data_IF_919299831527
#
_entry.id   IF_919299831527
#
_cell.length_a   1.000
_cell.length_b   1.000
_cell.length_c   1.000
_cell.angle_alpha   90.00
_cell.angle_beta   90.00
_cell.angle_gamma   90.00
#
_symmetry.space_group_name_H-M   'P 1'
#
loop_
_entity.id
_entity.type
_entity.pdbx_description
1 polymer ?
#
# COMPACT_ATOMS: atom_id res chain seq x y z
N UNK A 1 -2.67 -7.15 -10.36
CA UNK A 1 -2.55 -8.50 -10.76
C UNK A 1 -2.25 -9.63 -9.71
N UNK A 2 -1.30 -9.67 -9.19
CA UNK A 2 -0.94 -10.67 -7.69
C UNK A 2 -1.94 -10.52 -6.73
N UNK A 3 -2.51 -9.53 -6.56
CA UNK A 3 -3.30 -9.20 -5.41
C UNK A 3 -4.24 -10.15 -5.99
N UNK A 4 -5.18 -9.49 -6.88
CA UNK A 4 -6.41 -10.40 -7.40
C UNK A 4 -6.66 -11.39 -7.87
N UNK A 5 -5.61 -12.11 -8.17
CA UNK A 5 -5.41 -13.65 -7.98
C UNK A 5 -5.81 -14.78 -6.65
N UNK A 6 -4.42 -13.83 -5.75
CA UNK A 6 -4.20 -14.13 -4.86
C UNK A 6 -5.63 -13.99 -3.97
N UNK A 7 -6.48 -13.38 -3.95
CA UNK A 7 -7.58 -12.62 -3.25
C UNK A 7 -8.85 -13.72 -4.09
N UNK A 8 -8.64 -14.18 -5.30
CA UNK A 8 -9.86 -15.15 -5.95
C UNK A 8 -9.25 -16.26 -5.44
N UNK A 9 -7.96 -16.54 -5.33
CA UNK A 9 -7.96 -18.04 -4.87
C UNK A 9 -8.31 -18.37 -3.34
N UNK A 10 -7.64 -17.35 -2.30
CA UNK A 10 -7.89 -17.26 -0.97
C UNK A 10 -9.16 -17.13 -0.69
N UNK A 11 -10.33 -17.13 -1.58
CA UNK A 11 -11.42 -16.34 -1.33
C UNK A 11 -11.82 -15.30 -0.08
N UNK A 12 -10.82 -14.17 -0.32
CA UNK A 12 -11.09 -13.40 0.91
C UNK A 12 -11.73 -12.26 0.00
N UNK A 13 -12.71 -11.75 0.49
CA UNK A 13 -13.76 -10.76 0.53
C UNK A 13 -13.04 -9.45 0.11
N UNK A 14 -12.37 -9.53 1.64
CA UNK A 14 -11.99 -8.19 1.84
C UNK A 14 -10.56 -7.57 0.84
N UNK A 15 -10.10 -8.76 0.36
CA UNK A 15 -8.87 -8.66 -0.89
C UNK A 15 -9.28 -8.07 -1.79
N UNK A 16 -10.52 -8.31 -2.58
CA UNK A 16 -11.46 -8.44 -3.43
C UNK A 16 -12.09 -6.67 -3.26
N UNK A 17 -12.56 -6.36 -2.43
CA UNK A 17 -13.11 -4.90 -2.24
C UNK A 17 -11.95 -4.12 -2.00
N UNK A 18 -10.92 -4.19 -1.22
CA UNK A 18 -10.03 -3.53 -1.20
C UNK A 18 -9.11 -2.79 -2.50
N UNK A 19 -8.94 -4.22 -3.29
CA UNK A 19 -8.43 -4.36 -4.92
C UNK A 19 -9.13 -3.22 -5.64
N UNK A 20 -10.60 -3.55 -5.59
CA UNK A 20 -11.12 -2.39 -6.07
C UNK A 20 -11.10 -0.89 -5.81
N UNK A 21 -11.14 -0.42 -4.56
CA UNK A 21 -10.72 0.40 -4.29
C UNK A 21 -9.26 1.22 -3.98
N UNK A 22 -8.63 0.25 -4.23
CA UNK A 22 -7.36 0.57 -4.60
C UNK A 22 -7.20 1.11 -6.25
N UNK A 23 -7.55 0.45 -6.94
CA UNK A 23 -7.87 0.86 -8.44
C UNK A 23 -8.55 2.08 -8.75
N UNK A 24 -9.77 2.48 -7.81
CA UNK A 24 -9.96 3.97 -7.75
C UNK A 24 -9.33 5.00 -7.16
N UNK A 25 -8.18 4.59 -5.67
CA UNK A 25 -7.59 6.06 -5.37
C UNK A 25 -6.49 5.90 -6.69
N UNK A 26 -5.53 4.91 -7.56
CA UNK A 26 -4.71 4.83 -8.60
C UNK A 26 -5.51 6.05 -9.87
N UNK A 27 -6.40 5.54 -9.97
CA UNK A 27 -6.83 6.68 -10.82
C UNK A 27 -7.32 8.20 -10.72
N UNK A 28 -7.49 8.31 -9.15
CA UNK A 28 -7.70 9.57 -8.87
C UNK A 28 -6.23 10.43 -8.43
N UNK A 29 -4.87 9.60 -8.21
CA UNK A 29 -3.81 10.04 -8.30
C UNK A 29 -3.47 9.99 -9.99
N UNK A 30 -3.66 9.38 -10.52
CA UNK A 30 -3.18 9.92 -11.75
C UNK A 30 -3.74 11.34 -12.58
N UNK A 31 -4.34 12.00 -11.90
CA UNK A 31 -5.01 13.47 -11.91
C UNK A 31 -4.25 14.13 -11.45
N UNK A 32 -3.36 13.77 -10.44
CA UNK A 32 -2.99 14.67 -8.96
C UNK A 32 -1.30 14.43 -10.12
N UNK A 33 -0.90 13.28 -10.81
CA UNK A 33 0.14 13.33 -11.14
C UNK A 33 -0.28 14.49 -12.73
N UNK A 34 -0.79 14.33 -13.45
CA UNK A 34 -1.18 15.44 -14.69
C UNK A 34 -0.98 16.68 -14.42
N UNK A 35 -1.78 17.14 -13.70
CA UNK A 35 -1.64 18.83 -12.79
C UNK A 35 -0.17 18.72 -12.12
N UNK A 36 0.27 17.96 -11.74
CA UNK A 36 1.83 18.39 -11.06
C UNK A 36 2.56 18.59 -12.25
N UNK A 37 2.95 17.63 -13.18
CA UNK A 37 3.54 17.63 -14.60
C UNK A 37 3.42 18.87 -15.59
N UNK A 38 1.82 19.45 -15.42
CA UNK A 38 1.88 20.75 -16.46
C UNK A 38 1.80 21.74 -15.15
N UNK A 39 2.55 21.79 -13.97
CA UNK A 39 2.68 22.61 -13.40
C UNK A 39 4.21 22.77 -13.53
N UNK A 40 5.10 22.07 -13.51
CA UNK A 40 6.12 21.79 -13.55
C UNK A 40 7.09 21.78 -14.77
N UNK A 41 6.09 21.67 -15.83
CA UNK A 41 6.24 22.14 -17.19
C UNK A 41 6.63 23.64 -17.56
N UNK A 42 5.13 24.24 -17.05
CA UNK A 42 5.16 25.48 -16.76
C UNK A 42 6.48 26.39 -16.54
N UNK A 43 6.89 26.13 -15.11
CA UNK A 43 7.76 26.70 -14.37
C UNK A 43 8.94 26.92 -15.16
N UNK A 44 9.43 25.33 -16.23
CA UNK A 44 10.43 25.07 -16.59
C UNK A 44 10.96 26.41 -17.76
N UNK A 45 9.71 27.16 -18.94
CA UNK A 45 9.71 27.78 -19.96
C UNK A 45 9.74 28.87 -19.28
N UNK A 46 9.81 29.52 -17.92
CA UNK A 46 10.02 31.07 -17.47
C UNK A 46 11.25 31.17 -17.44
N UNK A 47 12.22 29.84 -17.08
CA UNK A 47 13.32 30.11 -15.85
C UNK A 47 14.45 30.13 -17.19
N UNK A 48 14.44 29.99 -18.56
CA UNK A 48 15.30 29.94 -19.53
C UNK A 48 15.34 31.59 -20.03
N UNK A 49 16.63 31.95 -20.24
CA UNK A 49 16.76 33.53 -20.61
C UNK A 49 16.43 33.49 -22.26
N UNK A 50 16.90 32.04 -22.71
CA UNK A 50 17.29 32.14 -24.48
C UNK A 50 15.65 31.53 -24.45
N UNK A 51 14.47 31.94 -25.30
CA UNK A 51 13.62 31.13 -25.82
C UNK A 51 14.04 30.14 -26.83
N UNK A 52 14.54 29.12 -25.82
CA UNK A 52 14.48 27.05 -26.43
C UNK A 52 12.81 27.24 -26.60
N UNK A 53 12.08 27.72 -28.11
CA UNK A 53 11.26 27.00 -28.87
C UNK A 53 11.53 25.27 -28.55
N UNK A 54 11.59 24.81 -27.40
CA UNK A 54 11.90 23.07 -27.98
C UNK A 54 9.89 23.08 -27.83
N UNK A 55 9.80 22.65 -29.35
CA UNK A 55 8.22 21.64 -29.32
C UNK A 55 8.68 20.77 -28.89
N UNK A 56 9.01 20.41 -27.58
CA UNK A 56 8.71 19.67 -27.16
C UNK A 56 6.84 19.17 -26.81
N UNK A 57 6.12 18.88 -27.59
CA UNK A 57 4.88 18.48 -27.61
C UNK A 57 5.01 17.36 -26.69
N UNK A 58 4.21 17.53 -25.48
CA UNK A 58 4.64 16.82 -24.81
C UNK A 58 3.81 15.92 -24.30
N UNK A 59 3.96 14.49 -24.85
CA UNK A 59 3.16 13.41 -25.66
C UNK A 59 1.96 12.70 -24.01
N UNK A 60 2.66 13.65 -22.67
CA UNK A 60 1.59 13.07 -21.95
C UNK A 60 -0.08 13.36 -22.04
N UNK A 61 -0.49 13.87 -22.69
CA UNK A 61 -2.08 13.82 -22.87
C UNK A 61 -2.25 12.96 -23.86
N UNK A 62 -0.93 12.13 -24.41
CA UNK A 62 -1.48 10.74 -25.70
C UNK A 62 -1.31 9.77 -24.70
N UNK A 63 -0.54 9.43 -23.38
CA UNK A 63 -0.19 7.87 -22.64
C UNK A 63 -0.96 8.08 -21.28
N UNK A 64 -0.80 9.10 -20.21
CA UNK A 64 -1.45 9.33 -19.20
C UNK A 64 -3.05 9.65 -19.20
N UNK A 65 -3.86 10.43 -20.16
CA UNK A 65 -5.28 10.53 -20.10
C UNK A 65 -5.95 9.26 -20.52
N UNK A 66 -5.42 8.33 -21.77
CA UNK A 66 -5.92 7.20 -21.95
C UNK A 66 -6.12 5.99 -20.76
N UNK A 67 -4.18 6.36 -20.37
CA UNK A 67 -3.84 5.21 -18.91
C UNK A 67 -5.08 5.90 -17.63
N UNK A 68 -5.55 6.93 -17.50
CA UNK A 68 -6.13 7.59 -16.10
C UNK A 68 -7.50 6.96 -16.99
N UNK A 69 -8.64 7.07 -18.03
CA UNK A 69 -9.39 6.66 -18.62
C UNK A 69 -9.56 5.10 -18.07
N UNK A 70 -8.44 4.74 -19.01
CA UNK A 70 -8.59 2.66 -18.56
C UNK A 70 -8.75 2.31 -17.16
N UNK A 71 -8.00 2.56 -16.27
CA UNK A 71 -8.09 2.66 -14.91
C UNK A 71 -9.28 3.02 -14.54
N UNK A 72 -9.80 4.13 -14.57
CA UNK A 72 -11.69 4.56 -14.27
C UNK A 72 -12.60 3.01 -14.60
N UNK A 73 -12.08 3.10 -15.84
CA UNK A 73 -13.29 1.97 -16.99
C UNK A 73 -13.17 0.69 -15.81
N UNK A 74 -11.56 0.02 -15.88
CA UNK A 74 -11.43 -0.80 -15.28
C UNK A 74 -11.55 -0.79 -13.92
N UNK A 75 -11.55 0.08 -13.13
CA UNK A 75 -11.85 0.05 -11.53
C UNK A 75 -13.75 0.10 -11.54
N UNK A 76 -14.35 0.50 -12.71
CA UNK A 76 -16.20 0.47 -12.60
C UNK A 76 -16.10 -1.34 -12.66
N UNK A 77 -15.48 -1.98 -13.53
CA UNK A 77 -15.64 -3.37 -13.97
C UNK A 77 -15.57 -4.42 -12.29
N UNK A 78 -13.97 -3.84 -12.50
CA UNK A 78 -13.41 -4.29 -10.61
C UNK A 78 -14.75 -4.23 -9.46
N UNK A 79 -15.06 -3.13 -9.72
CA UNK A 79 -15.92 -3.03 -8.36
C UNK A 79 -17.44 -3.28 -7.93
N UNK A 80 -18.17 -3.56 -9.72
CA UNK A 80 -19.38 -4.57 -10.25
C UNK A 80 -18.54 -6.13 -9.96
N UNK A 81 -17.68 -6.33 -10.26
CA UNK A 81 -17.25 -7.91 -9.77
C UNK A 81 -17.08 -8.04 -8.69
N UNK A 82 -16.70 -7.23 -7.71
CA UNK A 82 -16.09 -7.11 -6.33
C UNK A 82 -17.61 -7.20 -5.23
N UNK A 83 -18.39 -6.36 -5.99
CA UNK A 83 -19.76 -6.51 -5.31
C UNK A 83 -20.53 -7.65 -5.33
N UNK A 84 -20.72 -8.25 -7.17
CA UNK A 84 -21.16 -9.46 -6.83
C UNK A 84 -20.45 -10.78 -6.05
N UNK A 85 -19.24 -10.77 -5.73
CA UNK A 85 -18.29 -12.21 -5.55
C UNK A 85 -18.31 -11.63 -3.93
N UNK A 86 -18.55 -10.55 -3.11
CA UNK A 86 -18.63 -9.90 -2.03
C UNK A 86 -19.54 -10.69 -1.35
N UNK A 87 -21.20 -10.83 -2.22
CA UNK A 87 -21.99 -11.53 -1.66
C UNK A 87 -22.35 -12.87 -1.46
N UNK A 88 -21.19 -13.34 -3.04
CA UNK A 88 -21.66 -14.81 -2.35
C UNK A 88 -20.66 -15.80 -1.74
N UNK A 89 -19.67 -14.58 -1.97
CA UNK A 89 -18.64 -15.15 -0.87
C UNK A 89 -18.80 -14.97 0.79
N UNK A 90 -19.73 -13.93 0.99
CA UNK A 90 -19.76 -13.47 2.60
C UNK A 90 -20.94 -14.52 2.90
N UNK A 91 -21.65 -15.23 2.21
CA UNK A 91 -22.53 -16.45 2.49
C UNK A 91 -21.89 -17.83 2.52
N UNK A 92 -21.13 -17.94 1.72
CA UNK A 92 -19.89 -19.19 2.24
C UNK A 92 -19.58 -18.77 3.19
N UNK A 93 -18.86 -17.76 3.74
CA UNK A 93 -18.33 -17.56 5.12
C UNK A 93 -19.30 -17.92 6.31
N UNK A 94 -20.39 -17.33 6.06
CA UNK A 94 -21.71 -17.89 6.82
C UNK A 94 -21.78 -18.61 7.39
N UNK A 95 -22.36 -19.84 6.19
CA UNK A 95 -21.97 -21.48 6.28
C UNK A 95 -20.73 -21.81 7.06
N UNK A 96 -19.37 -21.67 6.21
CA UNK A 96 -18.55 -22.04 7.16
C UNK A 96 -18.41 -22.14 8.32
N UNK A 97 -18.26 -20.95 9.07
CA UNK A 97 -17.92 -20.45 10.14
C UNK A 97 -18.72 -20.81 11.23
N UNK A 98 -20.40 -20.73 11.17
CA UNK A 98 -21.53 -21.31 11.79
C UNK A 98 -22.00 -19.58 12.04
N UNK A 99 -23.05 -19.28 13.10
CA UNK A 99 -24.02 -18.65 13.55
C UNK A 99 -22.83 -17.63 15.01
N UNK A 100 -21.97 -18.28 15.13
CA UNK A 100 -21.20 -17.05 16.34
C UNK A 100 -20.77 -16.21 15.96
N UNK A 101 -21.00 -15.03 16.39
CA UNK A 101 -20.92 -13.34 16.25
C UNK A 101 -19.58 -13.47 16.06
N UNK A 102 -19.03 -13.28 17.52
CA UNK A 102 -17.54 -13.61 18.09
C UNK A 102 -16.34 -13.91 17.68
N UNK A 103 -16.59 -15.48 16.75
CA UNK A 103 -15.23 -16.31 15.96
C UNK A 103 -15.45 -15.48 14.54
N UNK A 104 -16.91 -15.39 14.37
CA UNK A 104 -16.99 -14.48 12.95
C UNK A 104 -15.92 -12.86 12.84
N UNK A 105 -16.90 -11.91 13.88
CA UNK A 105 -15.62 -11.23 14.14
C UNK A 105 -13.89 -11.06 14.31
N UNK A 106 -13.33 -12.13 15.04
CA UNK A 106 -11.81 -11.99 15.20
C UNK A 106 -11.93 -12.94 13.89
N UNK A 107 -12.07 -14.05 12.88
CA UNK A 107 -11.89 -14.05 11.71
C UNK A 107 -11.66 -13.16 10.94
N UNK A 108 -13.10 -11.96 10.50
CA UNK A 108 -12.79 -10.74 9.93
C UNK A 108 -11.34 -9.94 10.03
N UNK A 109 -11.39 -9.63 11.79
CA UNK A 109 -10.14 -8.90 11.74
C UNK A 109 -8.89 -9.21 11.39
N UNK A 110 -8.59 -10.91 11.32
CA UNK A 110 -7.32 -11.36 10.39
C UNK A 110 -7.00 -11.26 9.37
N UNK A 111 -8.86 -11.43 8.52
CA UNK A 111 -8.91 -11.42 7.05
C UNK A 111 -8.29 -9.43 6.89
N UNK A 112 -8.70 -9.10 7.49
CA UNK A 112 -8.37 -7.23 7.22
C UNK A 112 -6.88 -6.87 7.62
N UNK A 113 -6.27 -7.82 9.12
CA UNK A 113 -5.22 -7.51 8.93
C UNK A 113 -4.12 -8.10 8.35
N UNK A 114 -4.01 -9.20 7.46
CA UNK A 114 -3.61 -9.84 6.50
C UNK A 114 -3.88 -9.10 5.17
N UNK A 115 -4.42 -8.19 4.86
CA UNK A 115 -4.81 -7.77 3.77
C UNK A 115 -3.83 -5.89 3.74
N UNK A 116 -4.20 -5.77 5.20
CA UNK A 116 -3.46 -4.61 5.03
C UNK A 116 -1.54 -4.99 5.38
N UNK A 117 -1.46 -6.23 5.57
CA UNK A 117 0.35 -6.49 5.67
C UNK A 117 0.33 -6.96 3.95
N UNK A 118 -0.46 -7.31 2.97
CA UNK A 118 -0.31 -7.08 1.54
C UNK A 118 -0.08 -5.78 1.08
N UNK A 119 -1.15 -5.43 1.80
CA UNK A 119 -0.80 -3.76 1.09
C UNK A 119 0.26 -2.84 1.29
N UNK A 120 0.65 -3.16 2.59
CA UNK A 120 2.07 -2.74 3.19
C UNK A 120 3.39 -3.15 2.34
N UNK A 121 3.08 -4.46 1.92
CA UNK A 121 4.45 -5.33 1.72
C UNK A 121 4.49 -4.00 0.00
N UNK A 122 3.33 -3.65 -0.65
CA UNK A 122 3.11 -3.10 -2.19
C UNK A 122 3.27 -1.73 -2.03
N UNK A 123 2.28 -1.24 -1.18
CA UNK A 123 2.62 0.25 -1.15
C UNK A 123 3.48 1.24 -0.10
N UNK A 124 3.73 0.08 0.72
CA UNK A 124 4.62 0.91 1.69
C UNK A 124 5.81 1.01 1.60
N UNK A 125 6.04 -0.35 1.00
CA UNK A 125 7.72 -0.76 0.81
C UNK A 125 7.58 -0.17 -0.86
N UNK A 126 7.21 0.23 -1.33
CA UNK A 126 6.91 0.38 -2.79
C UNK A 126 7.63 2.11 -2.53
N UNK A 127 6.80 2.72 -2.14
CA UNK A 127 6.76 3.97 -1.30
C UNK A 127 8.58 4.15 -0.79
N UNK A 128 8.28 3.43 -0.10
CA UNK A 128 9.91 3.84 0.97
C UNK A 128 11.07 3.54 -0.37
N UNK A 129 11.00 2.89 -1.36
CA UNK A 129 11.87 2.75 -2.05
C UNK A 129 11.91 3.57 -2.99
N UNK A 130 10.79 4.30 -3.20
CA UNK A 130 10.53 5.22 -4.12
C UNK A 130 11.18 6.84 -3.54
N UNK A 131 10.92 6.72 -2.01
CA UNK A 131 11.71 7.70 -1.52
C UNK A 131 13.43 7.77 -1.52
N UNK A 132 14.24 6.98 -2.33
CA UNK A 132 15.43 7.24 -2.41
C UNK A 132 15.96 7.56 -4.06
N UNK A 133 14.79 7.46 -4.70
CA UNK A 133 14.67 8.20 -6.08
C UNK A 133 14.63 9.32 -5.65
N UNK A 134 14.42 9.94 -5.01
CA UNK A 134 13.94 11.27 -4.49
C UNK A 134 15.00 11.73 -3.96
N UNK A 135 15.32 11.69 -2.73
CA UNK A 135 15.94 12.33 -1.59
C UNK A 135 18.06 11.74 -1.82
N UNK A 136 18.28 12.46 -1.99
CA UNK A 136 19.54 12.36 -2.16
C UNK A 136 20.59 12.96 -0.75
N UNK A 137 21.81 12.11 -0.69
CA UNK A 137 22.42 12.56 0.84
C UNK A 137 23.48 13.54 0.25
N UNK A 138 23.37 14.47 1.03
CA UNK A 138 24.44 15.77 0.82
C UNK A 138 25.89 15.42 1.27
N UNK A 139 26.41 14.84 0.42
CA UNK A 139 27.45 14.53 0.53
C UNK A 139 28.42 16.02 -0.02
N UNK A 140 28.65 16.88 0.94
CA UNK A 140 29.42 17.87 1.10
C UNK A 140 29.59 18.86 -0.38
N UNK A 141 29.13 20.05 0.00
CA UNK A 141 29.34 21.64 -1.10
C UNK A 141 29.54 21.25 -2.61
N UNK A 142 27.87 19.85 -2.50
CA UNK A 142 27.89 20.02 -4.24
C UNK A 142 26.93 20.88 -4.58
N UNK A 143 27.17 21.72 -5.54
CA UNK A 143 26.85 22.36 -6.37
C UNK A 143 24.91 22.64 -6.39
N UNK A 144 24.42 23.92 -5.63
CA UNK A 144 23.14 24.09 -5.97
C UNK A 144 22.15 23.77 -6.94
N UNK A 145 21.86 22.33 -7.41
CA UNK A 145 21.26 22.49 -8.22
C UNK A 145 19.86 22.66 -7.29
N UNK A 146 18.79 23.56 -7.76
CA UNK A 146 17.65 23.98 -6.93
C UNK A 146 16.57 22.79 -6.97
N UNK A 147 17.01 21.84 -7.63
CA UNK A 147 15.70 21.05 -7.59
C UNK A 147 15.77 19.46 -6.63
N UNK A 148 17.17 19.18 -5.79
CA UNK A 148 17.44 18.33 -5.58
C UNK A 148 17.29 18.39 -3.73
N UNK A 149 16.40 17.24 -3.56
CA UNK A 149 15.86 17.51 -1.99
C UNK A 149 17.03 16.46 -1.16
N UNK A 150 17.54 17.26 -0.35
CA UNK A 150 18.99 16.82 0.59
C UNK A 150 17.65 16.38 1.77
N UNK A 151 18.14 14.88 2.60
CA UNK A 151 18.04 14.24 3.96
C UNK A 151 19.51 14.57 4.68
N UNK A 152 18.94 15.18 5.62
CA UNK A 152 20.32 15.04 6.53
C UNK A 152 21.17 13.54 7.01
N UNK A 153 21.89 12.99 6.57
CA UNK A 153 22.50 11.74 6.47
C UNK A 153 21.71 11.27 7.75
N UNK A 154 22.08 11.17 9.08
CA UNK A 154 21.15 10.71 10.25
C UNK A 154 20.01 10.17 9.76
N UNK A 155 18.82 10.98 8.87
CA UNK A 155 17.38 10.63 8.52
C UNK A 155 17.27 9.75 7.18
N UNK A 156 18.53 9.99 6.28
CA UNK A 156 18.73 8.96 5.19
C UNK A 156 19.28 7.59 5.83
N UNK A 157 19.70 7.30 6.57
CA UNK A 157 20.61 6.44 7.32
C UNK A 157 19.49 5.63 8.16
N UNK A 158 18.82 6.55 8.76
CA UNK A 158 17.21 5.49 9.44
C UNK A 158 16.35 4.97 8.03
N UNK A 159 15.83 5.58 7.07
CA UNK A 159 15.05 5.48 6.30
C UNK A 159 15.51 4.33 5.13
N UNK A 160 17.01 4.15 5.11
CA UNK A 160 17.73 2.76 5.02
C UNK A 160 17.32 1.88 5.84
N UNK A 161 17.90 2.06 7.09
CA UNK A 161 17.49 0.92 8.09
C UNK A 161 15.73 0.28 7.96
N UNK A 162 14.66 1.00 8.14
CA UNK A 162 13.15 0.94 8.02
C UNK A 162 13.36 0.23 6.63
N UNK A 163 13.25 0.79 5.94
CA UNK A 163 13.37 0.17 4.26
C UNK A 163 13.43 -0.77 4.23
N UNK A 164 14.65 -1.41 4.94
CA UNK A 164 15.36 -2.70 4.63
C UNK A 164 14.77 -3.50 5.10
N UNK A 165 14.38 -3.27 6.50
CA UNK A 165 14.10 -3.80 7.45
C UNK A 165 11.94 -4.32 7.10
N UNK A 166 11.59 -3.30 6.44
CA UNK A 166 9.86 -3.71 5.96
C UNK A 166 9.83 -5.00 5.22
N UNK A 167 10.32 -5.27 4.37
CA UNK A 167 10.60 -6.82 3.92
C UNK A 167 10.46 -7.52 4.93
N UNK A 168 10.94 -7.68 6.08
CA UNK A 168 11.70 -8.81 7.14
C UNK A 168 10.24 -8.79 8.28
N UNK A 169 9.78 -7.62 8.65
CA UNK A 169 8.61 -7.32 9.40
C UNK A 169 7.53 -7.82 9.07
N UNK A 170 6.78 -7.90 7.55
CA UNK A 170 5.92 -8.38 7.08
C UNK A 170 5.96 -9.73 7.46
N UNK A 171 6.95 -10.75 6.77
CA UNK A 171 6.90 -12.24 7.01
C UNK A 171 6.58 -12.44 8.42
N UNK A 172 7.63 -11.87 9.54
CA UNK A 172 7.52 -12.21 10.52
C UNK A 172 5.83 -11.56 11.05
N UNK A 173 5.64 -10.65 10.73
CA UNK A 173 3.76 -10.29 11.23
C UNK A 173 3.04 -11.61 10.27
N UNK A 174 3.28 -11.69 9.48
CA UNK A 174 2.21 -12.76 8.97
C UNK A 174 2.24 -14.11 9.58
N UNK A 175 3.67 -14.80 9.61
CA UNK A 175 4.08 -16.32 10.83
C UNK A 175 3.52 -15.73 12.17
N UNK A 176 3.52 -14.51 12.49
CA UNK A 176 3.32 -14.30 14.58
C UNK A 176 1.59 -14.00 14.61
N UNK A 177 0.87 -13.71 13.26
CA UNK A 177 -0.89 -13.77 13.35
C UNK A 177 -1.24 -14.89 12.87
N UNK A 178 -0.55 -16.13 12.70
CA UNK A 178 -0.87 -17.47 12.19
C UNK A 178 -0.49 -18.39 13.30
N UNK A 179 0.75 -18.39 13.95
CA UNK A 179 1.14 -19.21 14.76
C UNK A 179 0.84 -18.44 16.12
N UNK A 180 0.42 -17.14 16.37
CA UNK A 180 -0.07 -16.83 18.07
C UNK A 180 1.29 -16.39 18.70
N UNK A 181 2.51 -15.70 17.63
CA UNK A 181 3.53 -15.23 18.28
C UNK A 181 3.56 -14.35 19.00
N UNK A 182 3.10 -13.63 20.17
CA UNK A 182 3.03 -12.30 20.73
C UNK A 182 4.25 -11.49 20.99
N UNK A 183 5.63 -11.92 20.96
CA UNK A 183 6.69 -11.69 20.86
C UNK A 183 7.04 -10.55 19.31
N UNK A 184 6.48 -11.05 18.24
CA UNK A 184 6.72 -10.75 16.70
C UNK A 184 5.55 -9.74 16.62
N UNK A 185 5.02 -9.81 16.95
CA UNK A 185 3.71 -8.94 17.11
C UNK A 185 3.82 -7.71 17.74
N UNK A 186 4.25 -7.93 19.34
CA UNK A 186 4.69 -5.95 19.66
C UNK A 186 5.71 -5.94 18.82
N UNK A 187 6.69 -6.94 18.41
CA UNK A 187 7.84 -6.11 17.48
C UNK A 187 7.35 -5.73 15.97
N UNK A 188 6.32 -6.27 15.82
CA UNK A 188 5.76 -5.87 14.46
C UNK A 188 4.65 -3.82 14.62
N UNK A 189 4.48 -4.14 15.93
CA UNK A 189 3.67 -3.09 16.25
C UNK A 189 4.99 -1.55 16.43
N UNK A 190 5.79 -1.84 16.66
CA UNK A 190 7.00 -1.35 17.36
C UNK A 190 7.15 -0.63 15.96
N UNK A 191 7.38 -1.43 15.16
CA UNK A 191 7.86 -1.21 13.66
C UNK A 191 7.16 -0.36 12.96
N UNK A 192 5.86 -0.38 13.02
CA UNK A 192 4.89 0.49 12.33
C UNK A 192 4.82 1.43 12.96
N UNK A 193 5.38 1.72 13.93
CA UNK A 193 5.46 3.25 14.72
C UNK A 193 6.72 3.78 14.27
N UNK A 194 7.76 2.79 13.93
CA UNK A 194 8.69 3.25 12.99
C UNK A 194 8.67 4.07 11.31
N UNK A 195 8.12 3.11 11.13
CA UNK A 195 7.40 3.24 9.70
C UNK A 195 6.76 4.70 9.68
N UNK A 196 5.96 5.20 10.48
CA UNK A 196 5.15 6.36 10.67
C UNK A 196 5.99 7.40 10.86
N UNK A 197 6.96 7.44 11.99
CA UNK A 197 7.67 8.48 11.95
C UNK A 197 8.70 8.58 11.08
N UNK A 198 9.58 7.56 10.03
CA UNK A 198 10.07 7.84 9.27
C UNK A 198 9.37 8.33 7.52
N UNK A 199 8.10 8.10 7.81
CA UNK A 199 7.20 8.92 6.48
C UNK A 199 6.97 10.59 7.17
N UNK A 200 6.68 10.80 8.59
CA UNK A 200 7.06 11.87 9.00
C UNK A 200 7.71 12.77 8.57
N UNK A 201 9.30 12.58 8.59
CA UNK A 201 10.35 12.54 8.52
C UNK A 201 10.36 13.39 6.72
N UNK A 202 10.32 12.00 6.17
CA UNK A 202 10.18 12.11 4.74
C UNK A 202 9.05 13.87 3.99
N UNK A 203 7.97 13.49 4.92
CA UNK A 203 7.06 14.73 4.40
C UNK A 203 7.50 15.97 4.81
N UNK A 204 7.75 16.42 5.75
CA UNK A 204 8.95 17.44 6.89
C UNK A 204 9.59 17.98 5.45
N UNK A 205 10.86 17.05 5.08
CA UNK A 205 11.43 17.52 3.71
C UNK A 205 11.26 17.42 2.47
N UNK A 206 10.22 17.03 2.23
CA UNK A 206 8.94 17.06 0.94
C UNK A 206 8.50 18.43 1.22
N UNK A 207 8.13 19.24 2.12
CA UNK A 207 7.62 20.54 2.31
C UNK A 207 8.23 22.03 2.36
N UNK A 208 9.25 21.70 2.01
CA UNK A 208 10.12 22.92 2.20
C UNK A 208 9.68 24.34 1.77
N UNK A 209 9.27 24.59 0.25
CA UNK A 209 8.34 25.76 0.16
C UNK A 209 7.12 25.64 -0.80
N UNK A 210 6.05 26.47 -0.94
CA UNK A 210 4.86 26.33 -1.56
C UNK A 210 5.22 26.16 -2.77
N UNK A 211 6.21 27.00 -3.74
CA UNK A 211 6.83 26.86 -5.12
C UNK A 211 7.60 25.64 -4.96
N UNK A 212 8.29 25.35 -4.18
CA UNK A 212 8.85 23.70 -4.83
C UNK A 212 8.42 22.36 -3.86
N UNK A 213 7.34 22.45 -3.38
CA UNK A 213 6.98 21.15 -2.85
C UNK A 213 6.30 20.06 -4.26
N UNK A 214 6.68 18.99 -3.96
CA UNK A 214 6.33 17.86 -4.98
C UNK A 214 4.94 17.40 -4.39
N UNK A 215 3.45 17.89 -4.50
CA UNK A 215 2.75 17.95 -3.81
C UNK A 215 2.07 16.15 -4.57
N UNK A 216 2.13 15.57 -5.11
CA UNK A 216 1.93 13.90 -5.75
C UNK A 216 3.06 13.68 -4.66
N UNK A 217 4.35 13.42 -4.17
CA UNK A 217 4.99 12.43 -3.23
C UNK A 217 4.46 13.24 -2.12
N UNK A 218 3.89 14.19 -1.52
CA UNK A 218 3.53 14.54 -0.30
C UNK A 218 1.85 13.88 0.04
N UNK A 219 0.99 13.88 -0.76
CA UNK A 219 -0.25 12.82 -1.39
C UNK A 219 0.18 11.56 -0.98
N UNK A 220 1.05 10.82 -1.67
CA UNK A 220 1.70 9.55 -1.88
C UNK A 220 1.64 9.13 0.04
N UNK A 221 2.86 9.91 0.62
CA UNK A 221 3.35 10.08 2.11
C UNK A 221 2.02 10.60 2.86
N UNK A 222 1.02 10.65 2.64
CA UNK A 222 -0.16 10.98 3.38
C UNK A 222 -0.64 9.44 2.94
N UNK A 223 -0.94 9.24 2.14
CA UNK A 223 -1.64 7.96 2.52
C UNK A 223 -0.94 6.51 2.76
N UNK A 224 0.30 6.86 2.79
CA UNK A 224 1.56 5.57 3.55
C UNK A 224 1.58 5.59 4.91
N UNK A 225 1.27 6.90 5.94
CA UNK A 225 1.23 7.10 6.71
C UNK A 225 -0.13 6.73 7.63
N UNK A 226 -1.60 7.00 6.45
CA UNK A 226 -2.63 6.58 7.12
C UNK A 226 -2.70 4.85 6.92
N UNK A 227 -2.36 4.28 5.78
CA UNK A 227 -2.04 3.12 5.94
C UNK A 227 -1.54 2.47 6.89
N UNK A 228 0.12 2.84 6.90
CA UNK A 228 0.75 2.31 7.96
C UNK A 228 -0.08 2.66 9.93
N UNK A 229 -0.93 3.26 9.67
CA UNK A 229 -1.74 4.03 11.35
C UNK A 229 -2.85 2.88 11.29
N UNK A 230 -3.60 2.68 10.49
CA UNK A 230 -4.43 1.44 10.34
C UNK A 230 -3.78 0.05 10.55
N UNK A 231 -3.02 -0.23 10.22
CA UNK A 231 -2.18 -1.34 9.93
C UNK A 231 -1.46 -1.77 11.66
N UNK A 232 -0.77 -0.86 12.32
CA UNK A 232 -0.94 -0.57 13.82
C UNK A 232 -2.52 -0.80 14.72
N UNK A 233 -3.31 -0.55 14.65
CA UNK A 233 -4.40 -0.13 14.79
C UNK A 233 -5.04 -2.15 14.83
N UNK A 234 -4.99 -1.99 13.48
CA UNK A 234 -5.14 -4.02 13.47
C UNK A 234 -4.28 -5.17 14.04
N UNK A 235 -3.16 -4.71 13.98
CA UNK A 235 -1.93 -5.26 14.77
C UNK A 235 -2.31 -5.83 16.16
N UNK A 236 -3.05 -4.56 16.60
CA UNK A 236 -2.97 -4.63 18.47
C UNK A 236 -4.65 -5.27 18.02
N UNK A 237 -5.78 -5.10 17.88
CA UNK A 237 -6.75 -6.20 17.77
C UNK A 237 -6.50 -7.35 17.40
N UNK A 238 -6.04 -8.05 16.46
CA UNK A 238 -5.34 -9.00 16.26
C UNK A 238 -4.76 -9.97 17.20
N UNK A 239 -4.07 -9.18 17.76
CA UNK A 239 -2.91 -9.20 19.08
C UNK A 239 -4.03 -9.34 20.41
N UNK A 240 -5.29 -8.85 20.67
CA UNK A 240 -5.97 -9.30 21.29
C UNK A 240 -6.67 -10.42 21.38
N UNK A 241 -6.88 -10.94 20.35
CA UNK A 241 -7.32 -12.38 19.78
C UNK A 241 -6.55 -13.85 19.62
N UNK A 242 -5.59 -13.29 20.19
CA UNK A 242 -4.81 -14.90 20.67
C UNK A 242 -5.03 -15.73 21.76
N UNK A 243 -4.92 -16.73 21.25
CA UNK A 243 -5.51 -17.28 22.89
C UNK A 243 -7.04 -18.02 22.62
N UNK A 244 -8.12 -17.47 21.44
CA UNK A 244 -9.33 -17.68 21.43
C UNK A 244 -9.86 -18.09 20.36
N UNK A 245 -8.79 -19.22 20.04
CA UNK A 245 -9.54 -20.44 18.89
C UNK A 245 -8.83 -20.52 17.58
N UNK A 246 -8.38 -19.00 17.33
CA UNK A 246 -8.08 -18.47 15.94
C UNK A 246 -7.44 -19.06 15.68
N UNK A 247 -6.16 -19.32 15.28
CA UNK A 247 -5.05 -20.52 15.13
C UNK A 247 -5.57 -22.16 14.85
N UNK A 248 -6.33 -22.56 15.51
CA UNK A 248 -6.64 -23.45 15.00
C UNK A 248 -7.81 -23.74 13.83
N UNK A 249 -8.79 -22.85 13.65
CA UNK A 249 -9.53 -22.60 12.74
C UNK A 249 -8.67 -22.23 11.03
N UNK A 250 -7.74 -21.09 11.73
CA UNK A 250 -6.92 -21.11 10.27
C UNK A 250 -5.73 -22.58 9.88
N UNK A 251 -5.71 -23.29 10.55
CA UNK A 251 -5.06 -24.48 10.45
C UNK A 251 -6.17 -25.48 9.80
N UNK A 252 -7.63 -25.31 10.06
CA UNK A 252 -8.37 -26.21 9.35
C UNK A 252 -9.01 -25.46 8.16
N UNK A 253 -8.55 -24.31 7.77
CA UNK A 253 -9.08 -23.54 6.34
C UNK A 253 -7.99 -24.09 5.25
N UNK A 254 -6.37 -24.14 6.03
CA UNK A 254 -5.23 -24.43 5.14
C UNK A 254 -5.80 -25.94 4.80
N UNK A 255 -5.95 -26.71 5.54
CA UNK A 255 -6.57 -28.40 4.93
C UNK A 255 -7.27 -28.36 4.25
N UNK A 256 -8.33 -27.96 4.40
CA UNK A 256 -9.74 -27.33 3.59
C UNK A 256 -9.61 -27.10 1.85
N UNK A 257 -8.74 -25.86 2.27
CA UNK A 257 -8.41 -25.78 0.24
C UNK A 257 -7.97 -26.83 -0.01
N UNK A 258 -7.02 -27.34 0.14
CA UNK A 258 -6.22 -28.55 -1.17
C UNK A 258 -7.70 -29.75 -1.52
N UNK A 259 -8.33 -29.90 -0.51
CA UNK A 259 -9.76 -30.64 -0.83
C UNK A 259 -10.48 -30.26 -1.20
N UNK A 260 -10.98 -29.00 -1.35
CA UNK A 260 -11.90 -28.56 -2.75
C UNK A 260 -11.33 -28.73 -3.62
N UNK A 261 -9.90 -28.42 -3.93
CA UNK A 261 -9.17 -28.41 -5.55
C UNK A 261 -9.42 -29.71 -5.99
N UNK A 262 -9.29 -31.06 -5.45
CA UNK A 262 -9.88 -32.67 -5.65
C UNK A 262 -10.81 -32.55 -5.96
N UNK A 263 -11.88 -31.92 -5.89
CA UNK A 263 -13.59 -31.75 -6.33
C UNK A 263 -13.56 -31.29 -7.38
N UNK A 264 -12.95 -30.12 -8.11
CA UNK A 264 -13.50 -29.63 -9.01
C UNK A 264 -12.14 -29.22 -10.18
N UNK A 265 -10.65 -30.37 -9.82
CA UNK A 265 -9.81 -30.71 -10.75
C UNK A 265 -10.58 -31.03 -12.32
N UNK A 266 -11.09 -30.73 -13.30
CA UNK A 266 -11.47 -31.35 -14.36
C UNK A 266 -10.20 -32.36 -14.60
N UNK A 267 -10.69 -33.70 -14.34
CA UNK A 267 -9.94 -35.29 -14.95
C UNK A 267 -9.33 -35.28 -16.41
#
# INVERSE_FOLDING_TARGET
MWLCFNAIYTQNTVQIVTTAAVTFFCALFAIVQILEVRKWYGNFGKTCQAQLKFEFYPKFLSYDIPLMIALLIFGFIMAFLGWKLYRQLGWNIYKKIGGDINTQAMFKTYLIYTMLLKLGLFFIFGLALEAFTVFKINFRNSFYLKHNRFLPRHFYLFHIAVTGLTFLIQIIGYRSAKKEIKVGMICLCVFWAAIIIDFCILMKYSTSSIKDSWYFLIAFLSIGIIISFFSLIWSVFVYNNFGRGLKDRLNQKDKEEPVFYLRYAPI
#
